data_IF_741321433096
#
_entry.id   IF_741321433096
#
_cell.length_a   1.000
_cell.length_b   1.000
_cell.length_c   1.000
_cell.angle_alpha   90.00
_cell.angle_beta   90.00
_cell.angle_gamma   90.00
#
_symmetry.space_group_name_H-M   'P 1'
#
loop_
_entity.id
_entity.type
_entity.pdbx_description
1 polymer ?
#
# COMPACT_ATOMS: atom_id res chain seq x y z
N UNK A 1 -14.14 31.95 3.90
CA UNK A 1 -13.57 30.59 4.46
C UNK A 1 -12.80 29.71 3.88
N UNK A 2 -11.54 30.45 3.53
CA UNK A 2 -10.29 30.01 2.92
C UNK A 2 -9.99 29.00 3.88
N UNK A 3 -9.94 27.36 3.50
CA UNK A 3 -8.88 26.48 4.12
C UNK A 3 -7.66 26.47 3.60
N UNK A 4 -6.77 26.90 4.12
CA UNK A 4 -5.41 27.18 4.21
C UNK A 4 -4.82 26.07 3.88
N UNK A 5 -4.24 25.79 2.27
CA UNK A 5 -2.70 24.56 2.32
C UNK A 5 -2.26 24.78 3.34
N UNK A 6 -1.81 24.25 4.47
CA UNK A 6 -0.55 24.70 4.95
C UNK A 6 0.10 23.47 4.05
N UNK A 7 0.97 23.77 3.60
CA UNK A 7 2.13 23.31 2.74
C UNK A 7 3.19 24.12 3.74
N UNK A 8 3.51 24.21 4.27
CA UNK A 8 5.44 24.12 5.01
C UNK A 8 6.20 23.79 3.88
N UNK A 9 6.78 24.92 3.27
CA UNK A 9 7.58 24.80 2.26
C UNK A 9 9.03 24.37 3.16
N UNK A 10 9.55 23.26 2.64
CA UNK A 10 10.73 22.17 2.83
C UNK A 10 9.83 20.81 3.83
N UNK A 11 8.90 21.01 3.98
CA UNK A 11 8.24 19.31 4.58
C UNK A 11 7.56 18.30 3.38
N UNK A 12 8.18 17.39 3.61
CA UNK A 12 7.80 16.27 2.92
C UNK A 12 7.08 15.31 3.69
N UNK A 13 5.50 15.70 2.78
CA UNK A 13 4.56 14.99 3.33
C UNK A 13 4.35 13.14 2.58
N UNK A 14 4.10 12.17 3.77
CA UNK A 14 3.60 10.84 2.94
C UNK A 14 2.19 10.32 3.90
N UNK A 15 1.67 9.31 3.20
CA UNK A 15 0.74 8.84 4.00
C UNK A 15 1.32 7.26 5.14
N UNK A 16 1.27 7.66 6.07
CA UNK A 16 1.12 6.80 7.03
C UNK A 16 0.44 5.53 7.61
N UNK A 17 -0.63 5.81 7.17
CA UNK A 17 -1.58 5.36 7.79
C UNK A 17 -3.12 5.52 6.43
N UNK A 18 -4.06 4.16 6.25
CA UNK A 18 -4.94 4.49 5.04
C UNK A 18 -6.06 3.89 5.89
N UNK A 19 -7.25 4.50 5.98
CA UNK A 19 -8.39 3.42 6.84
C UNK A 19 -9.31 4.52 6.17
N UNK A 20 -9.90 3.49 5.51
CA UNK A 20 -11.71 4.25 4.26
C UNK A 20 -11.51 5.27 3.80
N UNK A 21 -10.34 5.29 2.64
CA UNK A 21 -9.73 6.51 1.69
C UNK A 21 -9.58 7.41 2.45
N UNK A 22 -9.23 7.68 3.76
CA UNK A 22 -8.13 8.90 4.22
C UNK A 22 -6.81 8.86 4.09
N UNK A 23 -6.13 9.16 3.59
CA UNK A 23 -4.80 9.22 3.55
C UNK A 23 -3.81 10.88 4.66
N UNK A 24 -3.28 9.55 5.46
CA UNK A 24 -2.99 10.95 7.26
C UNK A 24 -1.76 11.22 6.47
N UNK A 25 -0.99 12.64 5.86
CA UNK A 25 0.12 12.69 5.33
C UNK A 25 0.55 13.41 6.57
N UNK A 26 1.76 12.58 6.90
CA UNK A 26 2.59 12.69 8.11
C UNK A 26 4.09 13.73 7.74
N UNK A 27 4.11 15.11 8.21
CA UNK A 27 5.00 15.79 7.72
C UNK A 27 6.70 15.17 8.18
N UNK A 28 7.34 14.67 7.22
CA UNK A 28 8.65 14.02 7.85
C UNK A 28 9.37 15.39 8.48
N UNK A 29 10.15 14.98 9.72
CA UNK A 29 10.70 16.12 10.35
C UNK A 29 11.83 16.29 10.65
N UNK A 30 12.58 15.31 9.55
CA UNK A 30 13.86 15.41 9.39
C UNK A 30 14.43 13.91 8.77
N UNK A 31 15.84 13.91 8.82
CA UNK A 31 16.58 12.71 8.43
C UNK A 31 16.37 11.30 9.00
N UNK A 32 15.99 11.46 10.09
CA UNK A 32 16.02 10.15 11.32
C UNK A 32 14.25 9.71 10.72
N UNK A 33 13.27 10.63 10.45
CA UNK A 33 11.96 9.85 9.76
C UNK A 33 12.22 9.33 8.26
N UNK A 34 13.41 9.63 7.65
CA UNK A 34 13.16 8.87 6.72
C UNK A 34 14.09 7.88 6.35
N UNK A 35 15.36 7.72 7.31
CA UNK A 35 15.47 6.33 7.87
C UNK A 35 14.73 5.75 8.47
N UNK A 36 13.94 5.85 9.14
CA UNK A 36 12.51 4.67 9.87
C UNK A 36 11.86 4.32 8.89
N UNK A 37 11.80 4.66 8.19
CA UNK A 37 10.71 5.10 7.02
C UNK A 37 11.20 3.89 5.98
N UNK A 38 12.50 4.25 5.86
CA UNK A 38 13.04 3.33 4.63
C UNK A 38 13.30 1.91 5.17
N UNK A 39 13.60 1.79 6.38
CA UNK A 39 13.29 0.60 7.57
C UNK A 39 12.15 -0.12 7.34
N UNK A 40 11.03 0.34 7.57
CA UNK A 40 9.62 0.13 8.08
C UNK A 40 8.98 -0.34 6.48
N UNK A 41 8.83 0.81 5.36
CA UNK A 41 8.31 0.01 4.42
C UNK A 41 8.87 -0.97 3.56
N UNK A 42 9.72 -1.46 3.39
CA UNK A 42 10.35 -2.74 2.86
C UNK A 42 9.96 -4.09 3.55
N UNK A 43 9.97 -3.95 5.12
CA UNK A 43 9.27 -5.03 5.86
C UNK A 43 8.10 -5.17 5.49
N UNK A 44 6.92 -4.11 5.12
CA UNK A 44 5.88 -4.04 5.12
C UNK A 44 5.41 -4.42 4.27
N UNK A 45 6.06 -4.18 2.78
CA UNK A 45 5.81 -4.30 1.63
C UNK A 45 5.99 -6.03 1.58
N UNK A 46 7.15 -6.55 1.90
CA UNK A 46 7.88 -8.04 2.07
C UNK A 46 6.12 -8.73 2.69
N UNK A 47 5.72 -8.49 3.63
CA UNK A 47 4.78 -8.82 4.64
C UNK A 47 3.52 -9.33 3.19
N UNK A 48 2.81 -8.14 2.89
CA UNK A 48 2.02 -8.03 1.71
C UNK A 48 1.96 -8.80 0.85
N UNK A 49 3.66 -8.78 -0.35
CA UNK A 49 3.65 -9.81 -1.37
C UNK A 49 3.49 -10.76 -0.78
N UNK A 50 4.00 -11.72 0.48
CA UNK A 50 3.62 -13.23 0.97
C UNK A 50 2.31 -13.06 0.94
N UNK A 51 1.97 -12.22 1.54
CA UNK A 51 0.17 -12.65 1.70
C UNK A 51 -0.89 -12.31 0.05
N UNK A 52 -0.15 -11.66 -0.67
CA UNK A 52 -0.84 -11.46 -2.41
C UNK A 52 -0.33 -12.63 -2.75
N UNK A 53 1.32 -13.52 -2.75
CA UNK A 53 1.46 -14.04 -3.33
C UNK A 53 0.67 -15.53 -3.19
N UNK A 54 0.25 -15.75 -2.01
CA UNK A 54 -1.06 -16.73 -1.42
C UNK A 54 -1.92 -16.79 -1.70
N UNK A 55 -2.65 -15.61 -2.36
CA UNK A 55 -4.33 -15.19 -2.68
C UNK A 55 -3.83 -15.50 -4.42
N UNK A 56 -2.82 -15.33 -5.12
CA UNK A 56 -2.82 -15.20 -6.55
C UNK A 56 -2.51 -16.95 -6.81
N UNK A 57 -1.45 -17.64 -5.69
CA UNK A 57 -1.56 -18.80 -5.58
C UNK A 57 -2.84 -19.81 -5.76
N UNK A 58 -3.76 -18.93 -5.21
CA UNK A 58 -5.44 -19.82 -5.69
C UNK A 58 -5.79 -19.98 -6.95
N UNK A 59 -5.44 -18.59 -8.00
CA UNK A 59 -6.00 -18.64 -9.26
C UNK A 59 -4.98 -19.48 -10.45
N UNK A 60 -3.40 -19.36 -9.94
CA UNK A 60 -2.87 -20.56 -10.14
C UNK A 60 -3.32 -21.62 -10.16
N UNK A 61 -4.31 -22.19 -9.02
CA UNK A 61 -5.05 -23.85 -9.81
C UNK A 61 -6.31 -23.83 -9.91
N UNK A 62 -6.36 -24.21 -11.39
CA UNK A 62 -7.42 -24.64 -11.99
C UNK A 62 -8.78 -24.69 -11.62
N UNK A 63 -8.51 -25.87 -10.28
CA UNK A 63 -9.01 -26.35 -9.39
C UNK A 63 -10.32 -25.66 -8.62
N UNK A 64 -9.82 -24.28 -8.65
CA UNK A 64 -10.07 -22.96 -7.67
C UNK A 64 -11.14 -22.52 -8.55
N UNK A 65 -10.77 -22.15 -9.53
CA UNK A 65 -11.88 -21.55 -10.32
C UNK A 65 -12.62 -22.61 -11.27
N UNK A 66 -12.47 -23.67 -10.77
CA UNK A 66 -13.87 -24.80 -12.12
C UNK A 66 -14.62 -25.05 -11.02
N UNK A 67 -14.24 -24.91 -9.52
CA UNK A 67 -14.64 -25.86 -8.63
C UNK A 67 -15.37 -24.40 -7.53
N UNK A 68 -15.13 -23.15 -7.52
CA UNK A 68 -15.79 -22.13 -6.68
C UNK A 68 -17.30 -21.23 -7.69
N UNK A 69 -18.05 -21.12 -6.78
CA UNK A 69 -18.93 -20.56 -7.52
C UNK A 69 -18.16 -19.04 -7.94
N UNK A 70 -19.04 -18.45 -9.16
CA UNK A 70 -18.81 -17.66 -9.97
C UNK A 70 -18.43 -16.33 -8.93
N UNK A 71 -19.63 -15.88 -8.12
CA UNK A 71 -19.66 -14.81 -6.76
C UNK A 71 -18.44 -15.14 -5.92
N UNK A 72 -17.95 -16.22 -5.32
CA UNK A 72 -16.57 -16.20 -4.58
C UNK A 72 -15.56 -16.13 -5.28
N UNK A 73 -15.15 -16.19 -7.13
CA UNK A 73 -14.26 -16.12 -7.90
C UNK A 73 -14.39 -14.25 -7.90
N UNK A 74 -15.21 -13.93 -8.25
CA UNK A 74 -15.36 -12.18 -7.96
C UNK A 74 -14.79 -11.55 -7.15
N UNK A 75 -15.32 -11.72 -5.59
CA UNK A 75 -14.81 -11.65 -4.82
C UNK A 75 -13.31 -11.68 -4.30
N UNK A 76 -12.85 -12.98 -4.98
CA UNK A 76 -11.45 -13.19 -4.45
C UNK A 76 -10.68 -12.20 -5.43
N UNK A 77 -11.21 -12.17 -6.49
CA UNK A 77 -10.43 -11.25 -7.75
C UNK A 77 -10.29 -9.54 -7.26
N UNK A 78 -11.44 -9.51 -6.51
CA UNK A 78 -11.72 -7.71 -6.06
C UNK A 78 -10.48 -7.81 -4.76
N UNK A 79 -10.64 -8.69 -4.11
CA UNK A 79 -9.73 -8.51 -2.90
C UNK A 79 -8.25 -8.65 -3.78
N UNK A 80 -7.88 -9.27 -4.95
CA UNK A 80 -6.58 -9.13 -5.37
C UNK A 80 -6.27 -8.08 -5.66
N UNK A 81 -6.70 -7.48 -6.57
CA UNK A 81 -6.76 -5.79 -6.94
C UNK A 81 -6.98 -5.27 -5.99
N UNK A 82 -7.50 -5.09 -4.99
CA UNK A 82 -7.25 -3.96 -3.42
C UNK A 82 -5.76 -4.41 -2.72
N UNK A 83 -5.33 -5.69 -2.72
CA UNK A 83 -4.35 -6.13 -2.30
C UNK A 83 -2.80 -5.31 -3.66
N UNK A 84 -3.15 -5.68 -4.79
CA UNK A 84 -2.43 -5.15 -5.62
C UNK A 84 -1.99 -3.26 -5.74
N UNK A 85 -3.07 -2.88 -5.77
CA UNK A 85 -3.08 -1.08 -5.68
C UNK A 85 -2.38 -0.96 -4.28
N UNK A 86 -2.54 -1.53 -3.15
CA UNK A 86 -2.03 -1.61 -1.44
C UNK A 86 -0.41 -1.33 -1.84
N UNK A 87 -0.07 -2.53 -2.73
CA UNK A 87 1.48 -2.60 -2.42
C UNK A 87 1.99 -1.96 -3.08
N UNK A 88 1.14 -1.25 -4.38
CA UNK A 88 1.93 -0.21 -5.07
C UNK A 88 2.23 0.85 -4.35
N UNK A 89 1.34 1.71 -4.09
CA UNK A 89 1.43 2.56 -3.50
C UNK A 89 2.33 2.44 -2.68
N UNK A 90 2.40 1.60 -1.25
CA UNK A 90 3.41 1.35 -0.66
C UNK A 90 4.79 1.28 -1.41
N UNK A 91 5.09 0.50 -2.41
CA UNK A 91 6.58 1.20 -3.19
C UNK A 91 6.61 1.66 -4.11
N UNK A 92 5.54 2.88 -4.79
CA UNK A 92 6.05 4.26 -4.62
C UNK A 92 6.09 5.17 -3.71
N UNK A 93 5.55 4.98 -2.37
CA UNK A 93 6.08 5.54 -1.11
C UNK A 93 7.57 5.41 -1.06
N UNK A 94 7.72 4.12 -0.96
CA UNK A 94 9.61 3.98 -0.52
C UNK A 94 10.39 4.55 -1.87
N UNK A 95 9.79 4.13 -3.24
CA UNK A 95 10.57 5.06 -4.20
C UNK A 95 10.72 6.70 -3.80
N UNK A 96 9.90 7.53 -3.51
CA UNK A 96 9.45 8.69 -2.90
C UNK A 96 10.73 9.03 -1.90
N UNK A 97 10.78 8.33 -1.32
CA UNK A 97 11.55 8.02 0.10
C UNK A 97 13.09 7.90 -0.48
N UNK A 98 13.14 7.07 -0.88
CA UNK A 98 14.51 6.36 -1.13
C UNK A 98 15.58 7.70 -2.33
N UNK A 99 14.62 8.85 -2.56
CA UNK A 99 14.67 9.70 -3.83
C UNK A 99 15.29 11.34 -3.20
N UNK A 100 14.76 11.35 -1.59
CA UNK A 100 14.99 12.62 -0.70
C UNK A 100 16.77 12.12 0.14
#
# INVERSE_FOLDING_TARGET
>A
MFLLDVRYPGLVYFPSAVVDDIELLVPMAGPADVKAESTRLPKEIEKRSKDLARVEGKFNNPKFVDKASSEVVAKEKDKLTDMRSTQERLQQQLVKISNL
#
